data_IF_713656312788
#
_entry.id   IF_713656312788
#
_cell.length_a   1.000
_cell.length_b   1.000
_cell.length_c   1.000
_cell.angle_alpha   90.00
_cell.angle_beta   90.00
_cell.angle_gamma   90.00
#
_symmetry.space_group_name_H-M   'P 1'
#
loop_
_entity.id
_entity.type
_entity.pdbx_description
1 polymer ?
#
# COMPACT_ATOMS: atom_id res chain seq x y z
N UNK A 1 17.46 -10.73 15.11
CA UNK A 1 17.59 -11.85 14.24
C UNK A 1 15.53 -11.64 13.81
N UNK A 2 14.67 -11.53 14.85
CA UNK A 2 13.78 -11.25 14.92
C UNK A 2 12.92 -10.09 14.24
N UNK A 3 13.57 -9.07 14.89
CA UNK A 3 13.64 -7.49 14.40
C UNK A 3 13.89 -7.07 12.83
N UNK A 4 15.09 -7.87 12.10
CA UNK A 4 15.16 -7.77 11.09
C UNK A 4 14.95 -8.53 10.24
N UNK A 5 13.91 -9.17 10.31
CA UNK A 5 12.20 -9.92 9.16
C UNK A 5 11.13 -9.21 9.13
N UNK A 6 11.25 -8.74 10.65
CA UNK A 6 9.75 -7.75 11.15
C UNK A 6 10.34 -6.45 9.93
N UNK A 7 11.47 -5.63 10.18
CA UNK A 7 11.85 -4.59 9.61
C UNK A 7 11.82 -4.60 8.25
N UNK A 8 11.88 -6.06 7.53
CA UNK A 8 12.27 -6.28 6.39
C UNK A 8 10.89 -6.44 5.58
N UNK A 9 10.18 -6.93 5.56
CA UNK A 9 8.77 -6.97 5.23
C UNK A 9 7.99 -5.73 5.19
N UNK A 10 8.00 -4.99 6.73
CA UNK A 10 7.20 -3.53 6.90
C UNK A 10 8.05 -2.81 6.26
N UNK A 11 8.98 -2.45 5.63
CA UNK A 11 10.03 -2.02 4.56
C UNK A 11 9.65 -2.31 2.93
N UNK A 12 9.47 -3.40 2.53
CA UNK A 12 8.70 -4.19 1.52
C UNK A 12 7.52 -3.62 1.34
N UNK A 13 6.17 -3.43 2.40
CA UNK A 13 4.94 -3.89 2.51
C UNK A 13 4.66 -1.86 2.52
N UNK A 14 5.59 -1.15 3.02
CA UNK A 14 5.58 0.50 3.00
C UNK A 14 5.61 0.75 1.71
N UNK A 15 7.28 0.42 1.01
CA UNK A 15 7.49 0.29 -0.83
C UNK A 15 6.30 -0.13 -1.36
N UNK A 16 6.14 -0.82 -1.33
CA UNK A 16 4.72 -0.86 -2.39
C UNK A 16 3.57 -0.81 -2.41
N UNK A 17 3.64 -0.04 -0.77
CA UNK A 17 2.03 0.93 -0.96
C UNK A 17 2.38 2.42 -1.43
N UNK A 18 3.39 2.94 -0.91
CA UNK A 18 3.76 4.28 -1.03
C UNK A 18 3.95 4.27 -2.85
N UNK A 19 4.97 3.13 -3.71
CA UNK A 19 4.61 3.32 -4.82
C UNK A 19 3.26 3.17 -5.54
N UNK A 20 2.19 2.07 -5.24
CA UNK A 20 0.97 1.86 -5.33
C UNK A 20 0.11 2.93 -5.60
N UNK A 21 0.33 3.42 -4.09
CA UNK A 21 -0.51 4.84 -3.75
C UNK A 21 -0.36 6.24 -5.22
N UNK A 22 1.20 6.47 -5.03
CA UNK A 22 1.90 7.12 -6.01
C UNK A 22 1.13 7.24 -7.26
N UNK A 23 1.32 6.21 -7.81
CA UNK A 23 0.69 5.53 -9.34
C UNK A 23 -0.84 5.81 -9.35
N UNK A 24 -1.43 5.33 -8.49
CA UNK A 24 -2.83 4.94 -8.20
C UNK A 24 -3.33 6.61 -8.10
N UNK A 25 -2.91 7.73 -8.03
CA UNK A 25 -2.92 8.88 -7.84
C UNK A 25 -3.02 9.53 -9.11
N UNK A 26 -1.58 9.06 -10.11
CA UNK A 26 -1.33 9.64 -10.69
C UNK A 26 -2.21 9.44 -12.33
N UNK A 27 -2.63 7.90 -11.94
CA UNK A 27 -3.75 7.14 -12.94
C UNK A 27 -4.82 7.57 -12.40
N UNK A 28 -5.41 8.03 -11.76
CA UNK A 28 -6.39 8.59 -10.91
C UNK A 28 -7.03 10.08 -11.55
N UNK A 29 -6.21 10.71 -11.51
CA UNK A 29 -5.89 12.44 -12.13
C UNK A 29 -6.07 12.06 -13.88
N UNK A 30 -5.09 11.30 -14.32
CA UNK A 30 -4.79 11.15 -15.69
C UNK A 30 -6.28 10.50 -16.45
N UNK A 31 -6.87 9.18 -15.54
CA UNK A 31 -7.90 8.80 -16.11
C UNK A 31 -9.15 10.16 -16.21
N UNK A 32 -9.45 10.80 -14.58
CA UNK A 32 -10.61 12.14 -14.54
C UNK A 32 -9.94 12.88 -15.99
N UNK A 33 -9.07 13.22 -16.29
CA UNK A 33 -8.66 14.22 -17.21
C UNK A 33 -9.11 13.98 -18.22
N UNK A 34 -8.80 12.50 -18.73
CA UNK A 34 -8.90 12.06 -20.16
C UNK A 34 -11.04 11.93 -20.12
N UNK A 35 -11.25 11.56 -18.74
CA UNK A 35 -12.78 11.50 -18.61
C UNK A 35 -13.42 12.82 -19.13
N UNK A 36 -13.02 13.81 -18.66
CA UNK A 36 -13.14 15.24 -18.76
C UNK A 36 -13.32 15.84 -19.88
N UNK A 37 -12.01 14.98 -21.05
CA UNK A 37 -12.29 15.40 -22.48
C UNK A 37 -13.27 14.63 -23.39
N UNK A 38 -13.53 13.71 -23.07
CA UNK A 38 -14.62 12.74 -23.91
C UNK A 38 -15.73 12.54 -23.45
N UNK A 39 -16.06 12.91 -22.36
CA UNK A 39 -17.37 12.86 -21.55
C UNK A 39 -18.06 14.30 -21.57
N UNK A 40 -16.87 15.39 -21.66
CA UNK A 40 -17.53 16.59 -21.49
C UNK A 40 -18.09 17.07 -19.73
N UNK A 41 -17.68 15.98 -19.03
CA UNK A 41 -17.56 15.89 -17.31
C UNK A 41 -17.16 16.97 -16.41
N UNK A 42 -17.92 18.22 -15.72
CA UNK A 42 -16.80 18.92 -15.21
C UNK A 42 -16.14 18.01 -14.19
N UNK A 43 -14.80 17.11 -14.02
CA UNK A 43 -14.13 16.28 -12.91
C UNK A 43 -13.37 17.41 -11.91
N UNK A 44 -14.36 17.41 -10.73
CA UNK A 44 -13.93 18.05 -9.51
C UNK A 44 -12.84 17.22 -8.42
N UNK A 45 -11.43 17.55 -9.01
CA UNK A 45 -10.59 16.59 -8.21
C UNK A 45 -10.29 17.33 -7.15
N UNK A 46 -10.83 17.11 -5.70
CA UNK A 46 -10.31 17.95 -4.88
C UNK A 46 -9.19 17.09 -3.90
N UNK A 47 -8.45 18.01 -3.14
CA UNK A 47 -7.12 17.61 -2.67
C UNK A 47 -7.69 16.84 -1.60
N UNK A 48 -8.98 17.38 -0.50
CA UNK A 48 -8.96 16.46 0.59
C UNK A 48 -9.64 14.70 0.29
N UNK A 49 -10.32 14.64 -0.86
CA UNK A 49 -10.49 13.18 -1.21
C UNK A 49 -9.22 12.51 -1.71
N UNK A 50 -8.52 12.95 -2.44
CA UNK A 50 -6.85 12.07 -3.00
C UNK A 50 -6.19 12.24 -1.12
N UNK A 51 -6.55 13.29 -0.61
CA UNK A 51 -5.45 13.20 1.19
C UNK A 51 -6.15 12.12 1.56
N UNK A 52 -7.81 12.04 1.80
CA UNK A 52 -8.16 10.62 2.48
C UNK A 52 -7.93 9.29 1.47
N UNK A 53 -7.95 9.66 0.36
CA UNK A 53 -7.24 7.97 -0.95
C UNK A 53 -5.88 7.59 0.08
N UNK A 54 -5.11 8.55 -0.36
CA UNK A 54 -4.00 8.26 0.38
C UNK A 54 -3.36 7.66 2.02
N UNK A 55 -4.50 8.19 2.32
CA UNK A 55 -4.17 8.19 4.09
C UNK A 55 -5.05 6.49 4.35
N UNK A 56 -6.13 6.15 3.47
CA UNK A 56 -6.31 4.64 3.21
C UNK A 56 -5.52 3.47 2.50
N UNK A 57 -4.73 3.97 1.41
CA UNK A 57 -3.92 3.58 0.89
C UNK A 57 -2.77 2.92 1.82
N UNK A 58 -2.26 3.61 2.44
CA UNK A 58 -0.72 3.76 3.52
C UNK A 58 -1.79 2.61 4.56
N UNK A 59 -2.97 3.18 5.22
CA UNK A 59 -3.16 2.21 6.35
C UNK A 59 -3.72 1.07 5.81
N UNK A 60 -3.82 0.53 4.66
CA UNK A 60 -4.02 -1.15 4.00
C UNK A 60 -2.98 -1.04 4.12
N UNK A 61 -1.98 -0.71 3.36
CA UNK A 61 -0.23 -1.37 3.65
C UNK A 61 0.00 -1.62 4.71
N UNK A 62 -0.17 -0.30 5.63
CA UNK A 62 0.74 -0.68 7.01
C UNK A 62 0.12 -1.96 7.74
N UNK A 63 -1.63 -2.10 7.48
CA UNK A 63 -2.05 -2.99 8.40
C UNK A 63 -2.18 -4.74 7.62
N UNK A 64 -1.68 -4.91 6.89
CA UNK A 64 -1.17 -5.61 5.71
C UNK A 64 0.08 -6.00 5.74
N UNK A 65 1.23 -4.94 6.21
CA UNK A 65 2.45 -5.46 6.35
C UNK A 65 2.95 -5.45 7.63
N UNK A 66 2.11 -5.35 8.52
CA UNK A 66 2.52 -5.31 10.06
C UNK A 66 1.86 -6.75 10.75
N UNK A 67 0.88 -6.84 10.40
CA UNK A 67 0.46 -8.00 10.30
C UNK A 67 1.21 -9.74 10.02
N UNK A 68 1.21 -9.68 8.94
CA UNK A 68 2.55 -10.66 8.51
C UNK A 68 3.67 -10.87 8.87
N UNK A 69 3.89 -9.65 9.08
CA UNK A 69 5.51 -9.75 9.63
C UNK A 69 5.79 -10.10 10.93
N UNK A 70 4.30 -9.33 11.56
CA UNK A 70 4.42 -9.96 13.05
C UNK A 70 3.88 -11.60 13.24
N UNK A 71 3.17 -12.19 12.81
CA UNK A 71 3.46 -13.51 12.41
C UNK A 71 4.53 -14.16 11.85
N UNK A 72 5.37 -13.73 10.99
CA UNK A 72 6.39 -14.00 11.11
C UNK A 72 7.70 -14.48 11.82
N UNK A 73 7.73 -13.42 12.67
CA UNK A 73 8.39 -12.43 13.32
C UNK A 73 7.98 -13.92 14.94
N UNK A 74 7.43 -14.10 14.93
CA UNK A 74 6.88 -15.03 15.91
C UNK A 74 7.42 -16.55 15.71
N UNK A 75 7.21 -17.18 14.57
CA UNK A 75 7.37 -18.59 13.95
C UNK A 75 8.51 -18.99 14.84
N UNK A 76 8.98 -20.26 15.47
CA UNK A 76 10.05 -20.59 15.99
C UNK A 76 10.71 -21.62 14.38
N UNK A 77 12.24 -21.10 14.79
CA UNK A 77 12.83 -21.23 13.49
C UNK A 77 13.11 -22.64 13.15
N UNK A 78 12.78 -23.91 14.24
CA UNK A 78 12.68 -24.95 14.03
C UNK A 78 11.36 -25.67 12.89
N UNK A 79 10.53 -24.78 13.25
CA UNK A 79 8.81 -24.93 12.49
C UNK A 79 9.16 -24.36 10.93
N UNK A 80 9.68 -23.44 10.93
CA UNK A 80 10.39 -23.07 9.63
C UNK A 80 10.76 -23.89 8.70
N UNK A 81 11.87 -24.39 9.36
CA UNK A 81 12.53 -25.71 8.40
C UNK A 81 12.49 -27.11 8.65
N UNK A 82 11.37 -27.06 9.60
CA UNK A 82 10.72 -28.64 8.77
C UNK A 82 9.12 -28.31 8.07
N UNK A 83 8.51 -27.25 7.90
CA UNK A 83 7.73 -27.06 6.48
C UNK A 83 8.54 -27.59 5.22
N UNK A 84 8.47 -29.05 4.85
CA UNK A 84 7.84 -28.90 3.49
C UNK A 84 6.51 -28.66 3.59
#
# INVERSE_FOLDING_TARGET
>A
KRRHIMAQFLIEAMTISLVGGCLGILFGVLGARVMSVIAGWPTIISANTVATAFAFSVADGLFFGLYPANKAARLNPIDALRYE
#
